data_IF_651961509656
#
_entry.id   IF_651961509656
#
_cell.length_a   1.000
_cell.length_b   1.000
_cell.length_c   1.000
_cell.angle_alpha   90.00
_cell.angle_beta   90.00
_cell.angle_gamma   90.00
#
_symmetry.space_group_name_H-M   'P 1'
#
loop_
_entity.id
_entity.type
_entity.pdbx_description
1 polymer ?
#
# COMPACT_ATOMS: atom_id res chain seq x y z
N UNK A 1 -5.29 4.51 18.87
CA UNK A 1 -4.26 5.22 19.80
C UNK A 1 -3.99 6.27 19.39
N UNK A 2 -3.82 6.39 18.09
CA UNK A 2 -2.91 7.42 17.56
C UNK A 2 -3.95 8.49 16.97
N UNK A 3 -5.07 8.65 17.26
CA UNK A 3 -6.57 9.48 16.38
C UNK A 3 -6.64 10.46 18.07
N UNK A 4 -7.12 9.14 19.35
CA UNK A 4 -7.14 9.85 20.50
C UNK A 4 -6.25 10.26 21.41
N UNK A 5 -5.31 10.27 21.07
CA UNK A 5 -3.73 11.26 21.19
C UNK A 5 -3.61 12.46 20.63
N UNK A 6 -3.88 12.43 19.43
CA UNK A 6 -4.28 13.75 18.77
C UNK A 6 -5.25 14.87 18.91
N UNK A 7 -6.39 13.75 19.39
CA UNK A 7 -8.24 14.94 19.54
C UNK A 7 -7.38 15.09 21.01
N UNK A 8 -6.91 14.35 22.27
CA UNK A 8 -6.36 14.80 23.36
C UNK A 8 -5.67 15.51 23.27
N UNK A 9 -4.91 16.19 22.72
CA UNK A 9 -3.83 17.18 22.39
C UNK A 9 -4.79 18.51 21.58
N UNK A 10 -5.79 18.43 21.16
CA UNK A 10 -6.53 19.66 20.86
C UNK A 10 -6.97 19.76 19.23
N UNK A 11 -6.42 18.66 18.59
CA UNK A 11 -6.47 18.27 17.11
C UNK A 11 -7.84 17.94 16.76
N UNK A 12 -8.50 18.52 15.07
CA UNK A 12 -9.46 17.71 14.83
C UNK A 12 -8.91 16.59 14.18
N UNK A 13 -9.39 15.42 14.32
CA UNK A 13 -8.96 14.01 13.08
C UNK A 13 -10.27 14.17 12.25
N UNK A 14 -10.27 13.85 10.81
CA UNK A 14 -10.83 13.27 10.07
C UNK A 14 -10.10 11.81 9.57
N UNK A 15 -10.73 10.75 10.02
CA UNK A 15 -10.37 9.42 9.67
C UNK A 15 -11.23 8.82 8.37
N UNK A 16 -9.95 8.76 7.50
CA UNK A 16 -10.42 7.95 5.77
C UNK A 16 -10.00 6.54 5.84
N UNK A 17 -11.28 5.57 5.85
CA UNK A 17 -10.51 4.32 5.61
C UNK A 17 -10.93 4.43 4.03
N UNK A 18 -9.67 3.89 2.64
CA UNK A 18 -10.39 3.65 1.39
C UNK A 18 -10.47 2.51 1.15
N UNK A 19 -10.72 1.27 1.81
CA UNK A 19 -11.19 0.49 1.31
C UNK A 19 -12.73 0.47 0.67
N UNK A 20 -13.43 1.18 0.81
CA UNK A 20 -14.59 1.57 0.19
C UNK A 20 -14.88 3.16 0.34
N UNK A 21 -14.01 3.75 -0.05
CA UNK A 21 -13.88 5.34 -0.04
C UNK A 21 -14.97 5.73 -1.25
N UNK A 22 -15.62 5.33 -2.09
CA UNK A 22 -16.60 5.23 -3.20
C UNK A 22 -17.80 5.39 -2.43
N UNK A 23 -18.16 4.64 -1.38
CA UNK A 23 -19.62 4.68 -0.55
C UNK A 23 -19.48 5.54 0.39
N UNK A 24 -18.39 5.88 0.81
CA UNK A 24 -18.29 6.88 2.34
C UNK A 24 -17.79 8.00 1.97
N UNK A 25 -17.23 8.81 1.04
CA UNK A 25 -17.08 10.24 0.40
C UNK A 25 -18.03 10.58 0.02
N UNK A 26 -18.82 11.44 0.70
CA UNK A 26 -20.29 11.73 0.64
C UNK A 26 -19.75 13.27 -0.87
N UNK A 27 -18.83 14.20 -0.41
CA UNK A 27 -18.42 14.74 -1.05
C UNK A 27 -17.04 15.33 -1.09
N UNK A 28 -16.86 16.07 -2.48
CA UNK A 28 -15.94 15.97 -2.92
C UNK A 28 -15.40 17.40 -3.86
N UNK A 29 -14.83 18.49 -3.37
CA UNK A 29 -15.14 19.58 -4.37
C UNK A 29 -13.76 20.10 -3.79
N UNK A 30 -12.86 20.55 -4.65
CA UNK A 30 -11.49 21.33 -4.68
C UNK A 30 -11.00 21.91 -5.79
N UNK A 31 -10.09 22.54 -5.69
CA UNK A 31 -9.68 23.78 -7.13
C UNK A 31 -8.06 24.28 -6.19
N UNK A 32 -7.74 24.82 -6.87
CA UNK A 32 -6.54 25.98 -6.87
C UNK A 32 -7.05 27.18 -6.96
N UNK A 33 -7.14 27.99 -6.22
CA UNK A 33 -7.12 29.84 -5.88
C UNK A 33 -6.28 30.02 -7.14
N UNK A 34 -6.11 31.21 -7.40
CA UNK A 34 -5.38 32.42 -8.18
C UNK A 34 -4.27 32.19 -7.38
N UNK A 35 -3.46 31.67 -6.50
CA UNK A 35 -2.33 32.10 -5.82
C UNK A 35 -1.81 30.26 -5.61
N UNK A 36 -2.10 29.52 -6.25
CA UNK A 36 -1.95 28.18 -6.40
C UNK A 36 -2.28 27.37 -5.20
N UNK A 37 -3.37 28.03 -3.99
CA UNK A 37 -3.55 27.15 -2.78
C UNK A 37 -4.59 26.54 -2.60
N UNK A 38 -4.89 25.02 -2.47
CA UNK A 38 -5.78 24.42 -2.53
C UNK A 38 -7.44 24.95 -1.37
N UNK A 39 -8.30 25.03 -2.66
CA UNK A 39 -9.72 25.29 -1.79
C UNK A 39 -10.40 24.11 -2.12
N UNK A 40 -11.56 24.59 -1.03
CA UNK A 40 -12.55 23.44 -1.25
C UNK A 40 -12.40 22.49 0.28
N UNK A 41 -13.61 21.44 -0.20
CA UNK A 41 -14.16 20.81 1.63
C UNK A 41 -14.29 19.05 0.75
N UNK A 42 -14.35 18.48 1.82
CA UNK A 42 -14.38 16.72 1.78
C UNK A 42 -15.09 16.30 2.56
N UNK A 43 -16.33 15.82 2.37
CA UNK A 43 -17.04 15.15 3.30
C UNK A 43 -17.26 13.55 3.07
N UNK A 44 -16.70 12.73 4.45
CA UNK A 44 -16.68 11.47 4.82
C UNK A 44 -17.32 10.96 6.11
N UNK A 45 -18.43 10.35 5.05
CA UNK A 45 -19.56 9.39 6.14
C UNK A 45 -20.25 11.19 6.25
N UNK A 46 -20.14 11.63 7.80
CA UNK A 46 -20.80 12.62 8.34
C UNK A 46 -19.86 14.05 8.78
N UNK A 47 -18.57 13.53 8.68
CA UNK A 47 -17.90 15.09 9.30
C UNK A 47 -17.23 15.19 8.01
N UNK A 48 -16.78 16.94 7.87
CA UNK A 48 -16.70 17.95 7.20
C UNK A 48 -15.03 18.15 7.25
N UNK A 49 -14.08 18.42 6.13
CA UNK A 49 -12.42 18.91 6.59
C UNK A 49 -12.93 19.84 5.29
N UNK A 50 -12.66 21.41 5.49
CA UNK A 50 -12.17 22.14 4.59
C UNK A 50 -10.50 21.71 4.49
N UNK A 51 -10.25 21.58 3.20
CA UNK A 51 -9.13 21.35 2.58
C UNK A 51 -7.67 21.99 2.51
N UNK A 52 -8.36 23.70 2.95
CA UNK A 52 -7.30 24.83 3.76
C UNK A 52 -6.95 24.58 4.71
N UNK A 53 -7.22 23.78 5.59
CA UNK A 53 -7.50 24.47 7.32
C UNK A 53 -6.48 22.42 7.35
N UNK A 54 -6.49 21.74 6.44
CA UNK A 54 -5.41 20.51 6.68
C UNK A 54 -4.17 20.45 6.68
N UNK A 55 -3.54 20.19 8.08
CA UNK A 55 -1.94 20.47 8.79
C UNK A 55 -1.24 19.31 8.32
N UNK A 56 -2.08 18.48 8.68
CA UNK A 56 -0.83 16.96 8.46
C UNK A 56 -1.92 15.90 7.73
N UNK A 57 -1.35 14.64 7.32
CA UNK A 57 -1.79 13.30 6.77
C UNK A 57 -1.44 12.18 7.33
N UNK A 58 -1.59 12.00 7.90
CA UNK A 58 -0.95 10.12 8.43
C UNK A 58 -1.51 9.36 7.99
N UNK A 59 -0.34 8.87 6.42
CA UNK A 59 -0.87 7.74 5.75
C UNK A 59 -0.71 6.35 6.13
N UNK A 60 -1.64 5.98 6.65
CA UNK A 60 -1.30 4.57 7.44
C UNK A 60 -1.70 3.48 6.33
N UNK A 61 -2.38 3.50 5.29
CA UNK A 61 -2.17 2.49 4.25
C UNK A 61 -2.61 3.21 2.99
N UNK A 62 -1.65 3.53 2.15
CA UNK A 62 -1.91 3.61 0.62
C UNK A 62 -2.49 2.71 -0.48
N UNK A 63 -2.98 1.86 0.08
CA UNK A 63 -3.44 0.84 -0.73
C UNK A 63 -4.83 1.32 -1.16
N UNK A 64 -5.45 1.97 -1.91
CA UNK A 64 -6.83 2.10 -2.49
C UNK A 64 -7.20 0.92 -3.42
N UNK A 65 -7.78 -0.05 -2.57
CA UNK A 65 -8.86 -0.93 -3.07
C UNK A 65 -9.78 -0.41 -2.96
N UNK A 66 -10.04 0.17 -4.25
CA UNK A 66 -11.44 0.56 -4.54
C UNK A 66 -12.30 -0.96 -5.05
N UNK A 67 -13.53 -0.86 -5.14
CA UNK A 67 -14.46 -2.44 -5.64
C UNK A 67 -13.79 -2.15 -7.37
N UNK A 68 -13.21 -2.67 -7.48
CA UNK A 68 -12.84 -3.18 -9.01
C UNK A 68 -13.05 -4.50 -9.46
N UNK A 69 -13.30 -5.38 -8.28
CA UNK A 69 -13.66 -6.74 -8.64
C UNK A 69 -15.38 -6.80 -7.77
N UNK A 70 -15.94 -6.21 -7.61
CA UNK A 70 -17.44 -6.56 -7.34
C UNK A 70 -17.82 -7.00 -8.81
N UNK A 71 -18.49 -8.27 -8.71
CA UNK A 71 -18.95 -8.53 -10.14
C UNK A 71 -20.57 -8.24 -10.57
N UNK A 72 -21.18 -7.54 -9.42
CA UNK A 72 -22.16 -6.10 -9.37
C UNK A 72 -22.09 -5.68 -9.77
N UNK A 73 -21.21 -4.63 -10.35
CA UNK A 73 -21.43 -3.09 -10.77
C UNK A 73 -21.73 -3.02 -12.21
N UNK A 74 -22.07 -2.43 -12.78
CA UNK A 74 -21.94 -1.97 -13.99
C UNK A 74 -21.18 -0.86 -14.90
N UNK A 75 -20.70 -0.67 -16.05
CA UNK A 75 -19.91 -0.25 -16.37
C UNK A 75 -19.58 1.70 -16.44
N UNK A 76 -21.11 1.97 -15.67
CA UNK A 76 -20.98 3.31 -15.28
C UNK A 76 -20.08 3.47 -13.56
N UNK A 77 -21.17 2.33 -13.41
CA UNK A 77 -20.85 2.62 -11.74
C UNK A 77 -19.09 2.50 -11.73
N UNK A 78 -18.74 1.26 -12.08
CA UNK A 78 -17.29 1.54 -12.24
C UNK A 78 -16.14 2.51 -12.50
N UNK A 79 -17.09 3.22 -13.88
CA UNK A 79 -16.11 4.40 -14.15
C UNK A 79 -15.73 5.39 -13.47
N UNK A 80 -17.32 5.34 -12.62
CA UNK A 80 -17.44 6.62 -11.24
C UNK A 80 -15.86 6.28 -10.04
N UNK A 81 -16.48 4.92 -9.90
CA UNK A 81 -15.65 4.81 -9.19
C UNK A 81 -13.74 4.99 -9.25
N UNK A 82 -13.64 4.68 -10.84
CA UNK A 82 -12.22 5.05 -11.24
C UNK A 82 -11.61 6.44 -11.20
N UNK A 83 -12.88 7.41 -11.59
CA UNK A 83 -13.02 8.32 -11.53
C UNK A 83 -12.16 9.79 -10.23
N UNK A 84 -13.32 8.83 -9.23
CA UNK A 84 -13.46 9.16 -8.25
C UNK A 84 -12.00 9.05 -7.42
N UNK A 85 -11.60 7.97 -7.44
CA UNK A 85 -10.13 7.70 -7.13
C UNK A 85 -9.37 8.18 -7.16
N UNK A 86 -8.89 8.17 -8.99
CA UNK A 86 -8.45 9.65 -10.26
C UNK A 86 -8.57 10.42 -8.94
N UNK A 87 -9.55 11.38 -8.81
CA UNK A 87 -9.59 12.80 -7.89
C UNK A 87 -9.26 12.61 -6.79
N UNK A 88 -9.31 11.93 -5.81
CA UNK A 88 -8.60 11.37 -4.46
C UNK A 88 -7.31 11.41 -4.48
N UNK A 89 -6.95 10.65 -5.34
CA UNK A 89 -5.22 10.67 -5.12
C UNK A 89 -4.49 11.94 -5.81
N UNK A 90 -5.42 12.76 -6.66
CA UNK A 90 -5.02 14.23 -7.17
C UNK A 90 -4.73 14.87 -5.45
N UNK A 91 -6.18 14.98 -4.78
CA UNK A 91 -6.34 15.44 -3.72
C UNK A 91 -5.07 15.19 -3.04
N UNK A 92 -4.46 14.10 -2.39
CA UNK A 92 -3.53 13.83 -1.94
C UNK A 92 -2.13 14.16 -2.13
N UNK A 93 -2.34 14.50 -3.72
CA UNK A 93 -0.90 14.83 -4.01
C UNK A 93 -1.13 16.46 -4.06
N UNK A 94 -2.17 17.38 -4.15
CA UNK A 94 -2.02 18.37 -4.43
C UNK A 94 -2.22 19.27 -2.69
N UNK A 95 -1.94 18.14 -1.65
CA UNK A 95 -2.38 19.13 -0.20
C UNK A 95 -1.07 19.19 0.25
N UNK A 96 -0.67 20.21 0.29
CA UNK A 96 0.63 21.17 0.69
C UNK A 96 0.47 21.28 2.14
N UNK A 97 1.27 20.10 2.64
CA UNK A 97 0.62 19.70 4.30
C UNK A 97 1.93 18.84 5.00
N UNK A 98 2.26 18.45 6.01
CA UNK A 98 3.02 17.88 6.59
C UNK A 98 2.41 16.03 6.52
N UNK A 99 3.30 15.01 5.58
CA UNK A 99 2.80 13.80 5.77
C UNK A 99 3.74 12.69 6.42
N UNK A 100 3.18 11.94 7.06
CA UNK A 100 3.66 10.82 7.70
C UNK A 100 3.32 9.59 7.38
N UNK A 101 3.22 9.10 6.65
CA UNK A 101 4.74 9.22 5.75
C UNK A 101 3.86 9.68 4.14
N UNK A 102 4.47 10.39 3.27
CA UNK A 102 3.59 10.49 2.26
C UNK A 102 4.15 9.75 1.34
N UNK A 103 2.94 8.78 0.34
CA UNK A 103 2.51 7.63 -0.32
C UNK A 103 3.39 7.96 -1.16
N UNK A 104 4.17 8.91 -2.22
CA UNK A 104 5.20 8.70 -3.22
C UNK A 104 6.60 8.67 -3.05
N UNK A 105 6.98 8.44 -1.07
CA UNK A 105 8.30 7.64 -0.58
C UNK A 105 7.83 6.57 -0.20
N UNK A 106 6.82 6.23 0.35
CA UNK A 106 6.40 4.80 0.59
C UNK A 106 6.97 3.23 -0.49
N UNK A 107 6.43 3.00 -1.70
CA UNK A 107 6.68 2.73 -2.73
C UNK A 107 8.25 2.67 -2.80
N UNK A 108 8.77 2.99 -2.52
CA UNK A 108 10.23 3.16 -2.47
C UNK A 108 11.24 2.06 -1.65
N UNK A 109 10.24 2.54 -0.56
CA UNK A 109 10.79 1.97 0.74
C UNK A 109 10.14 -0.21 1.09
N UNK A 110 9.12 -0.02 0.09
CA UNK A 110 8.97 -1.56 0.15
C UNK A 110 9.49 -2.19 -0.60
N UNK A 111 10.49 -2.16 -1.44
CA UNK A 111 11.52 -2.84 -1.94
C UNK A 111 12.59 -3.20 -1.61
N UNK A 112 12.94 -4.33 -0.87
CA UNK A 112 13.79 -5.38 -0.04
C UNK A 112 15.16 -5.23 -0.80
N UNK A 113 15.02 -5.18 -1.71
CA UNK A 113 16.57 -5.07 -2.62
C UNK A 113 17.00 -3.45 -2.68
N UNK A 114 16.40 -2.79 -2.66
CA UNK A 114 16.44 -1.36 -2.52
C UNK A 114 16.86 -0.95 -0.86
N UNK A 115 15.87 -1.41 -0.01
CA UNK A 115 16.44 -1.39 1.46
C UNK A 115 17.95 -2.22 1.92
N UNK A 116 17.88 -3.31 1.50
CA UNK A 116 19.26 -3.82 1.64
C UNK A 116 20.50 -3.51 1.02
N UNK A 117 20.47 -2.60 -0.25
CA UNK A 117 21.86 -2.08 -0.87
C UNK A 117 21.77 -0.67 -0.34
N UNK A 118 20.35 0.02 0.39
CA UNK A 118 20.59 1.71 1.10
C UNK A 118 21.47 1.17 2.71
N UNK A 119 21.18 -0.28 3.15
CA UNK A 119 21.47 -0.77 4.68
C UNK A 119 22.89 -0.44 4.24
N UNK A 120 23.01 -1.52 3.48
CA UNK A 120 24.66 -1.82 3.56
C UNK A 120 25.65 -0.61 2.97
N UNK A 121 25.28 0.38 2.12
CA UNK A 121 25.95 1.69 1.82
C UNK A 121 26.01 2.69 3.26
N UNK A 122 25.18 2.31 3.81
CA UNK A 122 25.42 3.18 5.07
C UNK A 122 26.04 2.37 6.14
N UNK A 123 26.87 1.22 6.05
CA UNK A 123 27.49 0.12 6.70
C UNK A 123 26.60 -0.97 7.49
N UNK A 124 25.21 -0.68 7.88
CA UNK A 124 24.50 -1.94 8.35
C UNK A 124 24.88 -3.29 8.15
N UNK A 125 25.34 -4.12 9.00
CA UNK A 125 25.19 -5.70 8.64
C UNK A 125 23.80 -6.09 8.58
N UNK A 126 23.78 -6.43 7.26
CA UNK A 126 22.46 -7.20 6.40
C UNK A 126 22.96 -8.55 6.01
N UNK A 127 22.16 -9.70 6.09
CA UNK A 127 22.19 -10.80 5.32
C UNK A 127 22.57 -10.88 3.86
N UNK A 128 22.87 -11.98 3.53
CA UNK A 128 23.01 -11.97 2.26
C UNK A 128 21.18 -12.06 1.17
N UNK A 129 21.32 -11.64 0.28
CA UNK A 129 19.71 -11.23 -0.57
C UNK A 129 19.89 -12.32 -2.20
N UNK A 130 19.10 -12.75 -2.00
CA UNK A 130 18.91 -13.34 -4.02
C UNK A 130 17.25 -13.26 -3.68
N UNK A 131 17.17 -12.77 -5.14
CA UNK A 131 15.91 -12.70 -5.03
C UNK A 131 16.11 -13.25 -6.95
N UNK A 132 15.09 -14.66 -7.16
CA UNK A 132 15.37 -15.49 -8.00
C UNK A 132 13.86 -15.82 -8.45
N UNK A 133 13.74 -16.45 -9.64
CA UNK A 133 12.55 -17.08 -10.01
C UNK A 133 13.36 -19.12 -10.96
N UNK A 134 14.71 -18.89 -10.30
CA UNK A 134 15.87 -19.88 -11.03
C UNK A 134 15.87 -20.92 -9.86
N UNK A 135 15.60 -21.64 -10.03
CA UNK A 135 15.63 -23.37 -9.36
C UNK A 135 17.29 -23.19 -9.00
N UNK A 136 18.40 -23.64 -9.54
CA UNK A 136 19.72 -23.83 -9.74
C UNK A 136 20.31 -22.23 -8.67
N UNK A 137 19.83 -20.97 -8.69
CA UNK A 137 20.31 -20.13 -8.42
C UNK A 137 19.31 -19.77 -6.63
N UNK A 138 18.61 -20.53 -6.34
CA UNK A 138 17.99 -21.36 -5.13
C UNK A 138 18.95 -21.98 -4.31
N UNK A 139 19.31 -23.38 -5.21
CA UNK A 139 20.08 -24.20 -4.78
C UNK A 139 21.29 -23.86 -4.08
N UNK A 140 22.21 -23.02 -5.39
CA UNK A 140 23.72 -22.59 -5.14
C UNK A 140 23.25 -21.80 -3.57
N UNK A 141 22.70 -20.37 -3.62
CA UNK A 141 22.45 -19.56 -2.35
C UNK A 141 22.16 -20.55 -1.39
N UNK A 142 21.64 -21.42 -0.99
CA UNK A 142 20.87 -22.49 0.00
C UNK A 142 22.30 -23.35 0.74
N UNK A 143 22.70 -23.46 -0.55
CA UNK A 143 24.55 -24.67 -0.42
C UNK A 143 25.02 -24.82 0.78
N UNK A 144 25.11 -23.20 1.43
CA UNK A 144 26.44 -22.87 2.71
C UNK A 144 25.56 -22.50 3.73
N UNK A 145 24.45 -21.91 4.07
CA UNK A 145 23.74 -21.42 4.65
C UNK A 145 22.23 -21.68 5.08
N UNK A 146 21.32 -21.74 6.07
CA UNK A 146 19.77 -21.58 6.53
C UNK A 146 19.95 -20.25 5.40
N UNK A 147 18.17 -20.60 5.07
CA UNK A 147 17.97 -19.50 4.04
C UNK A 147 16.48 -19.46 4.47
N UNK A 148 15.73 -18.65 4.41
CA UNK A 148 14.22 -17.70 4.81
C UNK A 148 14.10 -16.92 3.41
N UNK A 149 13.08 -17.93 3.20
CA UNK A 149 12.21 -17.37 1.63
C UNK A 149 11.07 -16.30 2.18
N UNK A 150 10.70 -15.29 2.07
CA UNK A 150 9.92 -13.94 1.90
C UNK A 150 9.20 -13.44 0.53
N UNK A 151 7.93 -13.47 0.43
CA UNK A 151 7.09 -12.96 -0.99
C UNK A 151 7.54 -11.30 -1.04
N UNK A 152 7.97 -10.49 -2.37
CA UNK A 152 8.21 -9.77 -2.27
C UNK A 152 6.53 -8.84 -2.07
N UNK A 153 6.00 -9.23 -2.78
CA UNK A 153 4.58 -8.89 -2.92
C UNK A 153 3.89 -8.80 -1.39
N UNK A 154 2.91 -7.68 -1.41
CA UNK A 154 2.09 -8.05 -0.27
C UNK A 154 0.83 -8.30 -0.49
N UNK A 155 0.45 -9.16 -1.72
CA UNK A 155 -0.64 -9.76 -2.29
C UNK A 155 -0.83 -11.09 -1.49
N UNK A 156 -2.52 -11.08 -0.98
CA UNK A 156 -2.65 -12.59 -1.21
C UNK A 156 -3.49 -13.01 -2.00
N UNK A 157 -3.50 -14.34 -2.97
CA UNK A 157 -4.32 -14.33 -4.11
C UNK A 157 -5.72 -15.29 -3.79
N UNK A 158 -6.85 -15.03 -3.61
CA UNK A 158 -7.74 -15.42 -3.58
C UNK A 158 -8.04 -16.95 -4.35
N UNK A 159 -8.67 -18.09 -4.19
CA UNK A 159 -8.74 -19.55 -5.06
C UNK A 159 -10.02 -19.06 -5.54
N UNK A 160 -10.06 -19.62 -6.69
CA UNK A 160 -11.38 -19.26 -7.64
C UNK A 160 -12.61 -19.37 -6.82
N UNK A 161 -12.74 -20.14 -5.66
CA UNK A 161 -13.65 -20.68 -5.06
C UNK A 161 -14.44 -19.47 -4.26
N UNK A 162 -12.98 -18.37 -4.32
CA UNK A 162 -12.97 -17.18 -3.07
C UNK A 162 -12.69 -17.73 -1.82
N UNK A 163 -12.49 -19.22 -1.43
CA UNK A 163 -12.79 -19.90 0.19
C UNK A 163 -11.35 -19.63 0.73
N UNK A 164 -10.64 -19.99 0.15
CA UNK A 164 -8.99 -19.78 0.45
C UNK A 164 -8.40 -18.30 -0.30
N UNK A 165 -6.95 -18.57 0.52
CA UNK A 165 -6.22 -17.56 0.11
C UNK A 165 -5.16 -17.85 0.38
N UNK A 166 -4.16 -17.51 -0.82
CA UNK A 166 -2.82 -18.34 -0.63
C UNK A 166 -1.81 -17.00 -0.73
N UNK A 167 -0.91 -16.84 0.32
CA UNK A 167 0.44 -15.67 0.83
C UNK A 167 1.22 -16.93 1.01
N UNK A 168 2.46 -16.47 0.55
CA UNK A 168 4.07 -17.18 1.30
C UNK A 168 4.76 -16.15 2.34
N UNK A 169 3.95 -16.54 3.75
CA UNK A 169 4.77 -16.07 5.18
C UNK A 169 6.33 -16.54 4.76
N UNK A 170 6.54 -15.77 5.93
CA UNK A 170 8.31 -15.77 6.00
C UNK A 170 8.39 -17.58 6.00
N UNK A 171 9.46 -18.58 5.27
CA UNK A 171 9.68 -19.81 5.92
C UNK A 171 10.93 -20.18 5.64
N UNK A 172 11.18 -20.68 6.04
CA UNK A 172 12.82 -21.53 6.10
C UNK A 172 12.25 -22.67 5.21
N UNK A 173 13.76 -22.39 4.76
CA UNK A 173 13.59 -23.69 3.41
C UNK A 173 14.23 -25.37 4.23
N UNK A 174 13.41 -26.03 3.99
CA UNK A 174 13.83 -27.15 4.95
C UNK A 174 14.58 -28.18 3.12
N UNK A 175 15.26 -29.34 3.71
CA UNK A 175 15.07 -30.33 2.01
C UNK A 175 13.73 -31.12 1.70
N UNK A 176 12.65 -31.20 2.15
CA UNK A 176 11.06 -31.17 0.98
C UNK A 176 11.02 -30.05 0.39
N UNK A 177 11.21 -28.95 0.53
CA UNK A 177 11.25 -27.98 -0.38
C UNK A 177 11.62 -27.82 -1.81
N UNK A 178 12.86 -28.58 -1.78
CA UNK A 178 13.80 -28.59 -2.62
C UNK A 178 13.13 -29.55 -3.51
N UNK A 179 12.35 -30.33 -3.50
CA UNK A 179 11.60 -31.32 -4.42
C UNK A 179 10.63 -30.40 -4.87
N UNK A 180 10.33 -29.29 -4.68
CA UNK A 180 8.96 -28.99 -5.41
C UNK A 180 9.82 -27.28 -6.02
N UNK A 181 11.04 -27.03 -6.17
CA UNK A 181 12.06 -26.24 -7.30
C UNK A 181 11.12 -26.20 -8.03
N UNK A 182 10.87 -26.46 -9.05
CA UNK A 182 10.44 -26.86 -10.82
C UNK A 182 9.03 -25.87 -10.76
N UNK A 183 8.51 -25.77 -9.43
CA UNK A 183 7.28 -25.21 -9.28
C UNK A 183 7.77 -23.63 -9.52
N UNK A 184 8.77 -22.83 -9.45
CA UNK A 184 9.29 -21.56 -9.16
C UNK A 184 9.60 -21.60 -11.05
N UNK A 185 9.59 -22.32 -11.88
CA UNK A 185 9.52 -22.19 -13.56
C UNK A 185 7.84 -21.78 -13.79
N UNK A 186 7.77 -20.62 -14.37
CA UNK A 186 6.24 -20.34 -15.02
C UNK A 186 6.56 -21.62 -16.01
N UNK A 187 5.61 -22.62 -16.06
CA UNK A 187 5.00 -23.14 -17.51
C UNK A 187 4.68 -22.29 -18.66
#
# INVERSE_FOLDING_TARGET
MVIHVLESRGSEVLRINPERLDERLCELSYGLNADGQIEGHLTYLKRQADLADVDAVFCRNYYFQFAEDSEEKNADDLLIAKELKAAFISLCECLDCKWVNAPWDMDSCENKARQMQIALSLGFNVPDLRITNLPESLLEFSSSQEVVVKQLSNVCVFTEDGQSAKALYTHLITPADHKQLEDLKKS
#
